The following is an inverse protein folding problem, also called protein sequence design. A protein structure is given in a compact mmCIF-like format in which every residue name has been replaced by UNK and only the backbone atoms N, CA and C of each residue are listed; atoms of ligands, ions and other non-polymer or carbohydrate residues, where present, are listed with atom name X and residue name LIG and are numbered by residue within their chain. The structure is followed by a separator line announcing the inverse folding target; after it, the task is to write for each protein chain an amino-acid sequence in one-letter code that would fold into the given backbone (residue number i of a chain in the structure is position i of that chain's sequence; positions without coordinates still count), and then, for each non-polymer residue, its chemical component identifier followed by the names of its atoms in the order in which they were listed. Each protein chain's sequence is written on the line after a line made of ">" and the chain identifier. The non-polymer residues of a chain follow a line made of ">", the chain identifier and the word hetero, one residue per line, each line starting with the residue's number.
data_IF_895407433671
#
_entry.id   IF_895407433671
#
_cell.length_a   1.000
_cell.length_b   1.000
_cell.length_c   1.000
_cell.angle_alpha   90.00
_cell.angle_beta   90.00
_cell.angle_gamma   90.00
#
_symmetry.space_group_name_H-M   'P 1'
#
loop_
_entity.id
_entity.type
_entity.pdbx_description
1 polymer ?
#
# COMPACT_ATOMS: atom_id res chain seq x y z
N UNK A 1 -22.08 14.77 -0.22
CA UNK A 1 -21.11 13.82 -0.19
C UNK A 1 -21.57 13.00 1.12
N UNK A 2 -22.11 12.12 0.84
CA UNK A 2 -22.43 11.03 2.55
C UNK A 2 -21.48 10.22 3.03
N UNK A 3 -21.75 10.74 4.46
CA UNK A 3 -21.02 10.08 5.54
C UNK A 3 -21.20 9.24 6.46
N UNK A 4 -20.65 7.83 5.99
CA UNK A 4 -20.95 6.92 7.32
C UNK A 4 -19.71 6.56 7.98
N UNK A 5 -19.92 5.35 8.96
CA UNK A 5 -18.94 4.85 9.79
C UNK A 5 -18.43 3.60 9.36
N UNK A 6 -18.59 3.79 7.54
CA UNK A 6 -17.29 3.04 6.50
C UNK A 6 -15.62 3.40 6.99
N UNK A 7 -14.96 2.41 7.08
CA UNK A 7 -13.60 2.49 6.86
C UNK A 7 -13.21 2.95 5.39
N UNK A 8 -11.95 2.98 5.10
CA UNK A 8 -11.47 3.09 3.88
C UNK A 8 -10.41 1.92 3.94
N UNK A 9 -10.18 1.41 3.19
CA UNK A 9 -9.18 0.22 2.77
C UNK A 9 -9.67 -0.72 3.62
N UNK A 10 -10.62 -1.89 4.00
CA UNK A 10 -10.98 -2.68 4.86
C UNK A 10 -9.93 -3.72 5.40
N UNK A 11 -9.55 -4.57 3.89
CA UNK A 11 -8.10 -5.37 4.61
C UNK A 11 -7.13 -4.81 4.46
N UNK A 12 -6.36 -3.37 4.45
CA UNK A 12 -5.39 -3.19 4.79
C UNK A 12 -5.65 -2.78 6.19
N UNK A 13 -6.84 -2.37 6.75
CA UNK A 13 -7.22 -1.77 7.71
C UNK A 13 -7.10 -3.39 9.20
N UNK A 14 -7.63 -4.13 8.50
CA UNK A 14 -7.96 -5.49 9.25
C UNK A 14 -6.89 -6.41 9.75
N UNK A 15 -6.83 -6.56 10.95
CA UNK A 15 -5.79 -7.64 11.92
C UNK A 15 -6.27 -9.19 11.33
N UNK A 16 -5.10 -9.42 10.42
CA UNK A 16 -5.64 -11.22 10.34
C UNK A 16 -4.07 -11.75 10.38
N UNK A 17 -3.98 -13.06 10.41
CA UNK A 17 -2.75 -14.56 10.05
C UNK A 17 -2.81 -14.35 8.59
N UNK A 18 -1.13 -14.77 8.64
CA UNK A 18 -0.90 -15.06 7.07
C UNK A 18 -1.64 -16.51 6.77
N UNK A 19 -2.32 -16.08 5.13
CA UNK A 19 -2.96 -17.32 4.70
C UNK A 19 -4.76 -17.02 5.30
N UNK A 20 -5.05 -16.23 5.65
CA UNK A 20 -6.27 -15.52 6.38
C UNK A 20 -6.81 -14.83 5.64
N UNK A 21 -6.62 -14.23 4.63
CA UNK A 21 -7.53 -12.79 4.06
C UNK A 21 -8.79 -13.20 3.35
N UNK A 22 -8.93 -14.17 2.84
CA UNK A 22 -10.35 -14.45 2.25
C UNK A 22 -10.65 -14.63 3.27
N UNK A 23 -11.01 -15.09 4.67
CA UNK A 23 -11.68 -15.54 5.36
C UNK A 23 -11.97 -14.21 6.20
N UNK A 24 -10.78 -12.92 6.52
CA UNK A 24 -10.82 -11.93 6.77
C UNK A 24 -12.14 -10.85 6.07
N UNK A 25 -11.92 -11.21 4.61
CA UNK A 25 -13.00 -10.71 3.94
C UNK A 25 -14.35 -11.18 3.72
N UNK A 26 -14.13 -12.44 4.18
CA UNK A 26 -16.05 -12.96 4.29
C UNK A 26 -16.26 -12.88 6.03
N UNK A 27 -15.52 -11.86 6.53
CA UNK A 27 -16.19 -11.57 8.21
C UNK A 27 -16.72 -10.20 7.59
N UNK A 28 -16.23 -9.25 7.07
CA UNK A 28 -17.20 -7.83 6.18
C UNK A 28 -18.60 -8.30 6.01
N UNK A 29 -19.35 -8.02 7.28
CA UNK A 29 -20.89 -7.34 7.08
C UNK A 29 -21.46 -6.81 6.28
N UNK A 30 -20.97 -5.98 5.52
CA UNK A 30 -20.66 -4.85 4.58
C UNK A 30 -20.72 -5.08 3.32
N UNK A 31 -21.82 -5.62 2.50
CA UNK A 31 -21.05 -6.12 1.10
C UNK A 31 -20.45 -5.21 0.02
N UNK A 32 -20.71 -4.34 0.62
CA UNK A 32 -19.93 -2.79 -0.33
C UNK A 32 -18.70 -2.82 0.09
N UNK A 33 -18.43 -2.90 1.48
CA UNK A 33 -16.73 -2.95 1.84
C UNK A 33 -16.30 -4.05 1.78
N UNK A 34 -16.84 -5.38 1.66
CA UNK A 34 -16.39 -6.49 1.58
C UNK A 34 -15.91 -6.51 -0.20
N UNK A 35 -16.55 -6.63 -1.20
CA UNK A 35 -16.25 -5.77 -2.44
C UNK A 35 -14.72 -4.90 -2.67
N UNK A 36 -15.03 -3.85 -1.94
CA UNK A 36 -13.82 -3.28 -1.85
C UNK A 36 -12.43 -3.92 -1.43
N UNK A 37 -12.74 -4.61 -0.34
CA UNK A 37 -11.42 -5.40 0.22
C UNK A 37 -11.33 -6.72 -0.75
N UNK A 38 -11.76 -6.92 -1.46
CA UNK A 38 -11.77 -8.03 -2.34
C UNK A 38 -10.92 -7.27 -3.33
N UNK A 39 -11.17 -6.02 -4.22
CA UNK A 39 -10.05 -5.48 -4.60
C UNK A 39 -9.04 -4.96 -4.11
N UNK A 40 -9.09 -4.71 -2.67
CA UNK A 40 -7.39 -5.00 -2.28
C UNK A 40 -6.61 -5.91 -2.13
N UNK A 41 -7.31 -7.59 -2.31
CA UNK A 41 -7.02 -8.22 -2.53
C UNK A 41 -6.71 -8.47 -3.69
N UNK A 42 -7.41 -8.57 -4.87
CA UNK A 42 -6.91 -8.53 -6.02
C UNK A 42 -5.73 -7.73 -6.21
N UNK A 43 -5.45 -6.80 -6.26
CA UNK A 43 -4.24 -5.69 -6.66
C UNK A 43 -3.14 -6.18 -5.92
N UNK A 44 -3.14 -6.55 -4.05
CA UNK A 44 -1.68 -6.98 -3.56
C UNK A 44 -1.54 -8.26 -4.08
N UNK A 45 -2.32 -8.90 -4.62
CA UNK A 45 -1.90 -10.16 -5.39
C UNK A 45 -1.64 -10.37 -6.76
N UNK A 46 -0.74 -8.82 -6.82
CA UNK A 46 -0.93 -8.87 -8.63
C UNK A 46 -1.51 -8.97 -9.58
N UNK A 47 -2.61 -8.26 -9.30
CA UNK A 47 -4.65 -8.96 -10.41
C UNK A 47 -4.72 -7.55 -10.71
N UNK A 48 -3.85 -6.58 -11.00
CA UNK A 48 -4.57 -5.20 -11.03
C UNK A 48 -6.09 -5.35 -11.98
N UNK A 49 -6.06 -6.03 -13.44
CA UNK A 49 -7.34 -5.90 -13.94
C UNK A 49 -8.62 -6.44 -13.42
N UNK A 50 -8.28 -7.48 -12.51
CA UNK A 50 -9.33 -7.79 -11.62
C UNK A 50 -9.49 -6.94 -10.45
N UNK A 51 -8.41 -5.92 -9.75
CA UNK A 51 -8.75 -4.99 -8.92
C UNK A 51 -9.73 -4.18 -9.71
N UNK A 52 -9.09 -3.48 -10.88
CA UNK A 52 -9.92 -2.45 -11.60
C UNK A 52 -11.16 -2.64 -12.13
N UNK A 53 -11.45 -3.99 -12.23
CA UNK A 53 -13.14 -4.24 -12.73
C UNK A 53 -13.82 -4.61 -11.49
N UNK A 54 -12.96 -4.99 -10.28
CA UNK A 54 -13.96 -4.96 -9.13
C UNK A 54 -14.42 -3.77 -8.27
N UNK A 55 -13.53 -2.90 -8.67
CA UNK A 55 -14.21 -1.50 -7.75
C UNK A 55 -14.44 -0.53 -8.86
N UNK A 56 -14.70 -0.38 -10.13
CA UNK A 56 -14.72 0.82 -11.16
C UNK A 56 -16.42 1.44 -10.52
N UNK A 57 -17.32 0.25 -9.82
CA UNK A 57 -18.53 1.10 -10.08
C UNK A 57 -18.58 2.37 -8.67
N UNK A 58 -17.68 1.78 -7.64
CA UNK A 58 -17.18 2.60 -6.81
C UNK A 58 -16.56 4.01 -6.78
N UNK A 59 -15.97 4.32 -8.13
CA UNK A 59 -15.59 5.77 -8.24
C UNK A 59 -16.36 6.94 -8.36
N UNK A 60 -17.47 6.81 -8.60
CA UNK A 60 -18.91 7.94 -8.55
C UNK A 60 -19.43 7.43 -7.26
N UNK A 61 -19.47 6.71 -6.44
CA UNK A 61 -19.95 6.70 -5.48
C UNK A 61 -20.42 8.01 -4.29
N UNK A 62 -21.40 7.72 -3.57
CA UNK A 62 -22.22 8.67 -3.04
C UNK A 62 -21.37 8.39 -1.35
N UNK A 63 -21.35 7.16 -1.25
CA UNK A 63 -20.26 7.10 0.41
C UNK A 63 -19.13 7.39 -0.21
N UNK A 64 -18.50 8.87 0.97
CA UNK A 64 -17.21 8.97 0.48
C UNK A 64 -16.14 7.60 0.91
N UNK A 65 -16.10 7.02 1.78
CA UNK A 65 -15.40 6.06 2.18
C UNK A 65 -15.10 4.88 1.13
N UNK A 66 -15.86 4.48 0.40
CA UNK A 66 -16.18 3.78 -0.48
C UNK A 66 -15.75 3.82 -1.54
N UNK A 67 -16.07 5.27 -2.12
CA UNK A 67 -15.55 6.56 -3.09
C UNK A 67 -14.04 6.39 -3.15
N UNK A 68 -12.75 6.95 -2.18
CA UNK A 68 -12.00 6.79 -2.24
C UNK A 68 -10.90 5.89 -1.75
N UNK A 69 -11.54 4.56 -1.05
CA UNK A 69 -11.25 3.52 -1.24
C UNK A 69 -10.86 2.86 -3.09
N UNK A 70 -12.02 3.01 -3.35
CA UNK A 70 -12.09 2.98 -5.18
C UNK A 70 -11.05 4.03 -5.83
N UNK A 71 -11.20 5.06 -5.63
CA UNK A 71 -9.74 5.90 -6.01
C UNK A 71 -8.49 5.57 -5.93
N UNK A 72 -8.28 5.22 -4.35
CA UNK A 72 -7.00 4.84 -4.36
C UNK A 72 -6.38 3.84 -4.96
N UNK A 73 -7.05 1.98 -5.20
CA UNK A 73 -7.06 0.90 -6.01
C UNK A 73 -6.75 1.58 -7.26
N UNK A 74 -8.38 2.48 -7.80
CA UNK A 74 -7.83 2.50 -9.20
C UNK A 74 -6.41 3.29 -9.80
N UNK A 75 -6.13 4.26 -9.12
CA UNK A 75 -4.68 4.59 -9.09
C UNK A 75 -3.52 3.51 -9.23
N UNK A 76 -3.42 2.71 -7.73
CA UNK A 76 -2.25 1.75 -7.85
C UNK A 76 -2.61 0.44 -9.21
N UNK A 77 -3.58 0.46 -9.54
CA UNK A 77 -3.88 -0.60 -10.65
C UNK A 77 -3.49 -0.22 -11.71
N UNK A 78 -4.00 1.05 -12.13
CA UNK A 78 -3.99 1.57 -13.28
C UNK A 78 -2.48 1.88 -13.55
N UNK A 79 -1.25 2.28 -12.37
CA UNK A 79 -0.27 2.92 -12.89
C UNK A 79 0.64 1.42 -12.82
N UNK A 80 0.41 0.34 -12.23
CA UNK A 80 0.96 -1.40 -12.60
C UNK A 80 0.77 -1.78 -14.03
N UNK A 81 -0.70 -0.93 -14.89
CA UNK A 81 -0.96 -1.24 -16.00
C UNK A 81 -0.15 -0.75 -16.91
N UNK A 82 0.13 0.81 -16.55
CA UNK A 82 0.85 2.01 -17.48
C UNK A 82 0.09 2.88 -17.52
N UNK A 83 -1.16 2.60 -17.32
CA UNK A 83 -2.33 4.18 -17.32
C UNK A 83 -2.33 5.20 -16.38
N UNK A 84 -1.03 5.32 -16.81
CA UNK A 84 -0.69 6.76 -15.91
C UNK A 84 -1.70 8.07 -16.14
N UNK A 85 -2.65 8.60 -17.11
CA UNK A 85 -3.43 9.39 -17.14
C UNK A 85 -5.24 8.72 -16.38
N UNK A 86 -5.16 7.88 -16.46
CA UNK A 86 -6.30 7.24 -15.46
C UNK A 86 -6.18 7.56 -13.90
N UNK A 87 -5.09 6.98 -13.89
CA UNK A 87 -4.25 7.48 -12.07
C UNK A 87 -4.31 9.06 -12.22
N UNK A 88 -3.94 9.77 -12.97
CA UNK A 88 -4.02 11.41 -12.68
C UNK A 88 -5.30 12.01 -12.28
N UNK A 89 -6.45 11.02 -12.79
CA UNK A 89 -7.49 12.08 -12.69
C UNK A 89 -8.40 11.56 -11.47
N UNK A 90 -8.29 10.30 -10.73
CA UNK A 90 -8.17 10.28 -9.46
C UNK A 90 -7.64 11.23 -8.57
N UNK A 91 -6.50 11.07 -8.57
CA UNK A 91 -5.80 12.75 -7.98
C UNK A 91 -6.84 14.00 -7.52
N UNK A 92 -6.95 14.33 -8.46
CA UNK A 92 -7.63 15.43 -8.84
C UNK A 92 -9.30 15.30 -7.95
N UNK A 93 -10.13 14.26 -8.20
CA UNK A 93 -11.42 13.92 -7.59
C UNK A 93 -11.12 13.85 -6.29
N UNK A 94 -10.09 13.05 -5.49
CA UNK A 94 -9.40 12.61 -4.03
C UNK A 94 -8.85 14.21 -3.59
N UNK A 95 -8.26 15.06 -4.31
CA UNK A 95 -8.01 16.54 -4.04
C UNK A 95 -9.78 17.27 -3.76
N UNK A 96 -10.29 17.10 -4.40
CA UNK A 96 -11.47 18.08 -4.24
C UNK A 96 -12.06 17.61 -3.28
N UNK A 97 -12.73 16.09 -2.94
CA UNK A 97 -13.13 15.52 -2.11
C UNK A 97 -12.31 16.09 -0.46
N UNK A 98 -10.80 16.39 -0.41
CA UNK A 98 -10.24 16.75 0.79
C UNK A 98 -10.40 17.95 0.79
N UNK A 99 -10.32 19.30 0.18
CA UNK A 99 -10.73 20.42 0.11
C UNK A 99 -12.03 20.53 0.99
N UNK A 100 -12.91 20.33 0.26
CA UNK A 100 -14.66 19.95 0.49
C UNK A 100 -14.46 19.71 1.72
N UNK A 101 -13.79 18.41 2.50
CA UNK A 101 -13.99 18.25 3.78
C UNK A 101 -13.20 19.16 4.96
N UNK A 102 -11.80 19.48 4.89
CA UNK A 102 -11.59 20.64 4.99
C UNK A 102 -12.02 21.85 5.90
N UNK A 103 -13.30 22.47 4.68
CA UNK A 103 -13.87 23.39 4.76
C UNK A 103 -15.18 22.94 5.39
N UNK A 104 -15.64 21.90 5.56
CA UNK A 104 -16.95 21.79 6.10
C UNK A 104 -16.74 21.30 7.36
N UNK A 105 -18.06 21.35 8.52
CA UNK A 105 -18.59 20.81 10.02
C UNK A 105 -17.94 19.52 9.47
N UNK A 106 -16.95 18.98 8.98
CA UNK A 106 -16.85 16.93 8.87
C UNK A 106 -15.82 16.65 9.81
N UNK A 107 -16.27 14.95 10.58
CA UNK A 107 -15.67 14.49 11.20
C UNK A 107 -14.31 14.15 11.15
N UNK A 108 -13.40 14.34 12.14
CA UNK A 108 -11.96 14.41 12.20
C UNK A 108 -11.21 13.04 11.06
N UNK A 109 -12.25 11.38 11.21
CA UNK A 109 -11.72 10.61 10.79
C UNK A 109 -11.87 10.20 9.26
N UNK A 110 -13.19 11.22 9.02
CA UNK A 110 -13.12 11.35 7.23
C UNK A 110 -12.64 12.59 6.64
N UNK A 111 -11.57 13.37 7.71
CA UNK A 111 -10.86 14.93 6.83
C UNK A 111 -9.31 13.46 7.14
N UNK A 112 -9.06 12.50 8.34
CA UNK A 112 -8.02 11.98 8.23
C UNK A 112 -8.15 11.26 6.83
N UNK A 113 -9.00 10.14 6.54
CA UNK A 113 -9.32 9.49 5.78
C UNK A 113 -8.92 10.17 3.96
N UNK A 114 -9.75 11.29 3.73
CA UNK A 114 -9.44 12.09 2.89
C UNK A 114 -7.97 12.55 2.39
N UNK A 115 -7.82 13.08 3.29
CA UNK A 115 -5.90 13.38 3.75
C UNK A 115 -5.21 12.66 3.15
N UNK A 116 -4.95 10.88 4.06
CA UNK A 116 -4.38 10.02 4.07
C UNK A 116 -4.66 9.47 2.35
N UNK A 117 -5.36 9.21 1.68
CA UNK A 117 -6.02 8.75 0.76
C UNK A 117 -5.59 10.22 -0.64
N UNK A 118 -5.12 11.23 -0.44
CA UNK A 118 -4.26 12.25 -1.23
C UNK A 118 -2.94 12.62 -1.00
N UNK A 119 -2.63 11.93 0.17
CA UNK A 119 -0.95 11.71 -0.02
C UNK A 119 -0.42 10.08 -0.41
N UNK A 120 -1.48 9.25 -0.55
CA UNK A 120 -0.85 7.80 -1.05
C UNK A 120 -0.83 8.22 -2.52
N UNK A 121 -1.86 8.88 -3.08
CA UNK A 121 -1.89 8.79 -4.05
C UNK A 121 -0.88 9.64 -4.63
N UNK A 122 -0.84 10.99 -4.49
CA UNK A 122 -0.14 11.64 -4.33
C UNK A 122 1.56 11.36 -4.58
N UNK A 123 1.69 10.54 -3.42
CA UNK A 123 3.38 9.73 -3.05
C UNK A 123 3.17 8.55 -4.34
N UNK A 124 2.55 7.49 -4.81
CA UNK A 124 2.36 6.80 -6.00
C UNK A 124 2.61 7.56 -7.15
N UNK A 125 2.07 8.51 -7.38
CA UNK A 125 2.40 9.28 -8.62
C UNK A 125 3.75 10.09 -8.95
N UNK A 126 4.22 10.02 -7.51
CA UNK A 126 5.36 11.01 -7.38
C UNK A 126 4.97 12.84 -7.37
N UNK A 127 3.60 13.31 -7.28
CA UNK A 127 3.54 14.53 -7.24
C UNK A 127 3.49 14.99 -5.90
N UNK A 128 4.07 16.28 -5.08
CA UNK A 128 4.29 16.26 -3.88
C UNK A 128 2.72 16.96 -3.75
N UNK A 129 2.30 17.06 -2.42
CA UNK A 129 1.25 17.92 -2.07
C UNK A 129 1.32 19.31 -2.38
N UNK A 130 0.08 20.01 -2.68
CA UNK A 130 0.04 21.38 -2.93
C UNK A 130 0.29 22.18 -1.36
N UNK A 131 0.95 23.13 -1.97
CA UNK A 131 1.55 24.23 -0.43
C UNK A 131 0.31 24.65 0.20
N UNK A 132 -0.07 24.34 1.61
CA UNK A 132 -0.78 24.28 2.17
C UNK A 132 -1.49 23.62 2.48
N UNK A 133 -1.29 22.18 2.29
CA UNK A 133 -2.02 21.11 2.24
C UNK A 133 -1.33 20.27 3.70
N UNK A 134 -2.17 20.12 5.16
CA UNK A 134 -2.32 19.79 6.23
C UNK A 134 -1.21 18.45 6.14
N UNK A 135 -0.44 18.47 7.48
CA UNK A 135 0.91 17.67 6.89
C UNK A 135 0.03 15.78 7.50
N UNK A 136 0.43 15.06 6.68
CA UNK A 136 -0.30 13.82 7.12
C UNK A 136 -0.22 13.28 8.56
N UNK A 137 1.03 13.91 9.09
CA UNK A 137 1.12 13.52 10.49
C UNK A 137 0.24 13.82 11.51
N UNK A 138 -0.44 14.47 11.37
CA UNK A 138 -1.38 15.26 11.98
C UNK A 138 -2.66 14.36 12.63
N UNK A 139 -2.76 13.85 11.37
CA UNK A 139 -4.17 13.11 10.87
C UNK A 139 -3.77 11.50 11.00
N UNK A 140 -2.88 10.68 10.97
CA UNK A 140 -2.51 9.26 11.27
C UNK A 140 -3.01 9.15 12.40
N UNK A 141 -3.32 9.52 14.04
CA UNK A 141 -4.15 9.11 15.60
C UNK A 141 -5.66 8.82 14.98
N UNK A 142 -5.86 9.74 13.68
CA UNK A 142 -7.49 9.42 13.76
C UNK A 142 -7.59 8.56 12.46
N UNK A 143 -6.74 7.87 11.87
CA UNK A 143 -6.55 6.43 11.21
C UNK A 143 -6.81 5.31 11.88
N UNK A 144 -7.52 4.08 11.85
CA UNK A 144 -7.69 2.56 12.27
C UNK A 144 -5.83 2.11 11.68
N UNK A 145 -5.62 1.44 13.09
CA UNK A 145 -4.35 1.04 12.90
C UNK A 145 -3.49 0.60 11.61
N UNK A 146 -4.26 -0.57 10.82
CA UNK A 146 -3.44 -0.40 10.04
C UNK A 146 -3.81 0.21 8.93
N UNK A 147 -4.05 1.38 8.62
CA UNK A 147 -4.29 2.17 7.98
C UNK A 147 -2.98 3.05 8.69
N UNK A 148 -2.92 3.69 9.63
CA UNK A 148 -1.98 3.69 10.70
C UNK A 148 -0.41 3.39 10.08
N UNK A 149 -0.41 2.42 9.98
CA UNK A 149 0.74 1.50 9.41
C UNK A 149 1.40 1.47 8.04
N UNK A 150 0.33 1.66 7.57
CA UNK A 150 0.61 1.92 5.69
C UNK A 150 0.76 3.32 5.79
N UNK A 151 0.54 4.36 6.49
CA UNK A 151 0.51 5.73 6.11
C UNK A 151 2.26 5.86 7.05
N UNK A 152 2.85 5.53 7.83
CA UNK A 152 3.87 5.40 8.38
C UNK A 152 4.52 4.63 7.33
N UNK A 153 4.44 3.37 6.76
CA UNK A 153 5.34 2.95 5.63
C UNK A 153 5.88 4.47 4.72
N UNK A 154 4.74 4.94 3.81
CA UNK A 154 4.78 5.73 2.92
C UNK A 154 5.59 6.82 3.79
N UNK A 155 5.42 7.38 4.71
CA UNK A 155 6.45 8.54 5.50
C UNK A 155 7.83 8.00 5.41
N UNK A 156 7.84 6.65 6.01
CA UNK A 156 9.13 6.17 6.31
C UNK A 156 9.83 6.16 4.30
N UNK A 157 9.01 5.96 3.23
CA UNK A 157 9.64 5.70 2.22
C UNK A 157 10.09 6.88 1.96
N UNK A 158 9.36 8.49 2.09
CA UNK A 158 9.68 10.04 1.75
C UNK A 158 10.72 10.27 2.15
N UNK A 159 10.83 9.75 4.05
CA UNK A 159 12.18 10.01 3.86
C UNK A 159 13.59 9.40 3.51
N UNK A 160 13.00 7.63 3.04
CA UNK A 160 14.50 7.20 2.41
C UNK A 160 14.58 7.86 1.35
N UNK A 161 13.73 8.98 0.62
CA UNK A 161 14.12 9.34 -0.87
C UNK A 161 14.57 10.50 -0.46
N UNK A 162 14.85 10.96 0.54
CA UNK A 162 15.93 12.40 0.95
C UNK A 162 17.15 11.64 1.31
N UNK A 163 17.36 10.42 1.34
CA UNK A 163 18.36 9.70 1.88
C UNK A 163 18.36 9.62 3.47
N UNK A 164 18.01 10.05 4.47
CA UNK A 164 17.89 9.67 5.66
C UNK A 164 17.25 7.85 5.78
N UNK A 165 18.27 7.54 5.66
CA UNK A 165 17.71 5.68 5.92
C UNK A 165 18.25 5.56 7.11
N UNK A 166 18.72 6.22 8.24
CA UNK A 166 18.86 6.30 9.38
C UNK A 166 17.29 6.46 10.03
N UNK A 167 17.13 7.83 10.05
CA UNK A 167 15.36 8.03 10.65
C UNK A 167 14.55 7.07 9.71
N UNK A 168 14.37 7.34 8.78
CA UNK A 168 13.46 6.20 7.94
C UNK A 168 13.28 4.59 8.70
N UNK A 169 14.28 4.27 8.71
CA UNK A 169 14.63 2.37 9.59
C UNK A 169 13.67 2.97 11.26
N UNK A 170 14.14 3.93 11.52
CA UNK A 170 13.68 4.38 13.28
C UNK A 170 12.53 4.52 12.83
N UNK A 171 11.90 5.61 11.83
CA UNK A 171 10.43 5.62 12.01
C UNK A 171 9.82 3.93 11.46
N UNK A 172 10.24 3.56 10.89
CA UNK A 172 9.64 1.31 10.32
C UNK A 172 9.83 0.79 11.87
N UNK A 173 10.87 0.91 12.55
CA UNK A 173 11.11 0.30 13.79
C UNK A 173 9.89 0.56 14.67
N UNK A 174 9.95 1.72 15.03
CA UNK A 174 8.60 2.12 15.92
C UNK A 174 7.39 2.16 15.31
N UNK A 175 6.78 1.96 14.23
CA UNK A 175 5.86 1.14 13.66
C UNK A 175 5.61 -0.20 13.80
N UNK A 176 6.63 -1.05 14.08
CA UNK A 176 6.58 -2.96 14.73
C UNK A 176 6.40 -2.45 15.86
N UNK A 177 6.82 -1.58 17.01
CA UNK A 177 6.29 -1.75 18.49
C UNK A 177 5.17 -1.47 18.31
N UNK A 178 4.22 -0.20 17.86
CA UNK A 178 3.01 -0.26 18.15
C UNK A 178 1.92 -1.04 17.12
N UNK A 179 2.29 -1.63 16.55
CA UNK A 179 1.26 -2.53 16.24
C UNK A 179 1.04 -3.90 17.08
N UNK A 180 -0.35 -3.75 17.51
CA UNK A 180 -1.20 -4.47 18.52
C UNK A 180 -1.94 -5.75 17.42
N UNK A 181 -1.33 -6.13 16.69
CA UNK A 181 -1.58 -7.00 15.90
C UNK A 181 -0.86 -7.30 14.88
N UNK A 182 -1.35 -8.57 13.84
CA UNK A 182 -0.44 -8.50 12.60
C UNK A 182 -1.67 -8.24 11.48
N UNK A 183 -1.29 -7.10 10.66
CA UNK A 183 -2.03 -6.40 9.84
C UNK A 183 -0.75 -6.59 8.70
N UNK A 184 -1.11 -8.14 7.70
CA UNK A 184 0.10 -8.42 6.67
C UNK A 184 0.41 -7.77 5.61
N UNK A 185 -0.48 -6.73 4.77
CA UNK A 185 -0.19 -6.11 3.71
C UNK A 185 0.70 -4.49 4.52
N UNK A 186 0.34 -3.84 5.48
CA UNK A 186 1.38 -2.84 6.06
C UNK A 186 2.55 -3.49 6.86
N UNK A 187 2.47 -4.71 7.39
CA UNK A 187 3.64 -5.52 7.41
C UNK A 187 4.79 -5.63 6.42
N UNK A 188 4.08 -5.73 5.08
CA UNK A 188 4.82 -6.10 4.24
C UNK A 188 5.75 -4.83 3.49
N UNK A 189 4.94 -3.37 3.61
CA UNK A 189 5.44 -2.46 2.97
C UNK A 189 6.58 -1.64 4.11
N UNK A 190 6.48 -1.77 5.21
CA UNK A 190 7.13 -1.74 6.09
C UNK A 190 8.36 -2.57 6.61
N UNK A 191 8.13 -3.70 5.65
CA UNK A 191 9.47 -4.58 5.90
C UNK A 191 10.07 -4.05 4.62
N UNK A 192 9.68 -4.06 3.45
CA UNK A 192 10.18 -3.72 2.68
C UNK A 192 10.96 -2.49 2.75
N UNK A 193 10.60 -1.71 3.34
CA UNK A 193 11.08 0.16 3.99
C UNK A 193 12.32 0.07 4.46
N UNK A 194 12.10 -0.93 5.41
CA UNK A 194 13.19 -1.13 6.43
C UNK A 194 14.08 -1.89 5.82
N UNK A 195 14.11 -2.99 5.15
CA UNK A 195 15.41 -4.09 3.77
C UNK A 195 15.38 -2.38 2.91
N UNK A 196 15.00 -2.17 2.36
CA UNK A 196 15.73 -0.71 1.53
C UNK A 196 16.74 0.40 2.36
N UNK A 197 16.56 0.74 3.60
CA UNK A 197 17.15 1.44 4.47
C UNK A 197 18.30 0.76 4.63
N UNK A 198 18.31 -0.61 5.30
CA UNK A 198 19.41 -1.39 5.63
C UNK A 198 20.49 -1.93 4.54
N UNK A 199 20.12 -2.07 3.56
CA UNK A 199 20.76 -2.02 2.62
C UNK A 199 21.56 -0.44 1.90
N UNK A 200 21.07 0.04 2.02
CA UNK A 200 21.63 1.63 1.62
C UNK A 200 23.08 1.92 3.17
N UNK A 201 22.10 1.28 4.37
CA UNK A 201 23.18 1.64 5.65
C UNK A 201 24.21 0.53 5.78
N UNK A 202 25.02 -0.64 4.82
CA UNK A 202 25.19 -1.62 4.31
C UNK A 202 24.75 -2.80 5.44
N UNK A 203 23.65 -3.10 5.94
CA UNK A 203 23.36 -3.92 7.43
C UNK A 203 22.61 -5.34 5.95
N UNK A 204 23.44 -5.74 4.92
CA UNK A 204 22.83 -6.89 4.17
C UNK A 204 22.40 -8.26 4.65
N UNK A 205 22.58 -8.59 5.82
CA UNK A 205 22.61 -9.75 6.61
C UNK A 205 20.46 -9.28 7.21
N UNK A 206 21.11 -8.46 7.63
CA UNK A 206 19.88 -7.76 8.31
C UNK A 206 18.51 -7.80 7.17
N UNK A 207 18.75 -6.90 6.55
CA UNK A 207 18.29 -6.61 5.03
C UNK A 207 17.43 -8.33 4.65
N UNK A 208 18.37 -8.89 4.78
CA UNK A 208 17.84 -10.46 3.76
C UNK A 208 16.76 -10.93 5.12
N UNK A 209 17.15 -11.25 6.47
CA UNK A 209 16.30 -10.88 7.19
C UNK A 209 15.09 -10.73 6.82
N UNK A 210 14.73 -9.00 7.08
CA UNK A 210 13.68 -8.89 6.79
C UNK A 210 12.75 -9.06 5.87
N UNK A 211 13.73 -9.01 4.25
CA UNK A 211 13.00 -9.38 3.39
C UNK A 211 12.37 -10.88 3.91
N UNK A 212 12.41 -11.56 4.12
CA UNK A 212 12.32 -13.19 4.47
C UNK A 212 11.28 -13.20 5.41
N UNK A 213 11.32 -12.18 6.21
CA UNK A 213 10.41 -11.68 7.73
C UNK A 213 9.08 -11.31 6.32
N UNK A 214 9.23 -10.26 5.85
CA UNK A 214 7.60 -9.86 5.29
C UNK A 214 6.94 -11.01 3.82
N UNK A 215 8.17 -11.61 3.18
CA UNK A 215 7.77 -12.77 2.54
C UNK A 215 7.17 -14.00 3.57
N UNK A 216 7.01 -13.77 4.63
CA UNK A 216 6.64 -14.94 5.22
C UNK A 216 4.64 -14.45 5.77
N UNK A 217 5.30 -13.06 5.55
CA UNK A 217 3.30 -12.38 6.02
C UNK A 217 2.57 -12.36 4.41
N UNK A 218 3.37 -12.48 3.19
CA UNK A 218 2.80 -12.48 2.09
C UNK A 218 2.35 -13.33 0.92
N UNK A 219 3.39 -14.71 1.37
CA UNK A 219 3.51 -15.82 0.76
C UNK A 219 2.00 -17.03 0.73
N UNK A 220 1.57 -16.75 1.77
CA UNK A 220 0.37 -17.54 1.78
C UNK A 220 -1.03 -17.05 0.86
N UNK A 221 -1.51 -16.02 1.04
CA UNK A 221 -2.33 -14.81 0.93
C UNK A 221 -1.74 -14.24 -0.87
N UNK A 222 -0.53 -14.78 -1.07
CA UNK A 222 0.00 -14.56 -2.21
C UNK A 222 -0.20 -12.78 -2.69
N UNK A 223 0.47 -11.72 -1.62
CA UNK A 223 0.51 -10.54 -1.56
C UNK A 223 1.73 -10.44 -2.06
N UNK A 224 2.10 -9.99 -3.53
CA UNK A 224 3.12 -10.05 -4.56
C UNK A 224 3.58 -8.50 -4.68
N UNK A 225 2.35 -7.60 -4.89
CA UNK A 225 2.96 -6.63 -5.36
C UNK A 225 3.64 -5.48 -4.65
N UNK A 226 3.53 -5.57 -3.40
CA UNK A 226 4.48 -4.76 -2.61
C UNK A 226 6.05 -4.84 -2.97
N UNK A 227 6.23 -6.28 -3.52
CA UNK A 227 7.84 -6.77 -3.71
C UNK A 227 7.63 -6.81 -4.85
N UNK A 228 7.03 -6.02 -5.92
CA UNK A 228 7.41 -5.59 -7.26
C UNK A 228 7.68 -4.19 -7.29
N UNK A 229 6.99 -3.48 -6.81
CA UNK A 229 7.10 -2.09 -6.53
C UNK A 229 8.06 -1.79 -5.91
N UNK A 230 8.81 -2.40 -5.10
CA UNK A 230 9.81 -1.84 -4.47
C UNK A 230 11.14 -3.10 -4.87
N UNK A 231 10.73 -3.98 -6.16
CA UNK A 231 11.92 -4.65 -6.44
C UNK A 231 13.14 -4.13 -6.57
N UNK A 232 13.02 -2.73 -7.31
CA UNK A 232 14.31 -1.99 -8.22
C UNK A 232 15.28 -1.55 -6.75
N UNK A 233 14.35 -1.46 -5.67
CA UNK A 233 14.92 -0.53 -4.67
C UNK A 233 15.59 -1.76 -3.33
N UNK A 234 15.66 -3.07 -3.60
CA UNK A 234 15.86 -4.31 -3.16
C UNK A 234 17.02 -4.64 -3.59
N UNK A 235 17.61 -4.28 -4.29
CA UNK A 235 19.49 -4.62 -4.97
C UNK A 235 19.64 -6.16 -5.12
N UNK A 236 18.46 -6.76 -5.01
CA UNK A 236 18.90 -8.30 -5.18
C UNK A 236 18.70 -9.26 -4.26
N UNK A 237 18.28 -8.53 -2.97
CA UNK A 237 17.82 -9.02 -2.06
C UNK A 237 16.72 -10.26 -1.90
N UNK A 238 15.76 -9.23 -2.68
CA UNK A 238 14.36 -10.07 -2.91
C UNK A 238 15.19 -11.86 -3.42
N UNK A 239 15.69 -11.37 -4.91
CA UNK A 239 16.49 -12.97 -5.52
C UNK A 239 17.00 -13.81 -4.26
N UNK A 240 18.48 -13.36 -3.62
CA UNK A 240 18.90 -13.81 -2.65
C UNK A 240 17.77 -14.63 -1.70
N UNK A 241 16.71 -14.15 -1.57
CA UNK A 241 15.55 -14.67 -0.47
C UNK A 241 15.31 -15.77 -0.78
N UNK A 242 14.77 -15.52 -2.76
CA UNK A 242 13.77 -16.43 -3.35
C UNK A 242 14.91 -17.80 -3.12
N UNK A 243 15.80 -17.51 -4.05
CA UNK A 243 16.94 -18.54 -3.98
C UNK A 243 17.27 -19.90 -2.96
N UNK A 244 17.31 -18.54 -1.58
CA UNK A 244 17.88 -19.77 -0.45
C UNK A 244 16.37 -20.33 -0.36
N UNK A 245 15.01 -20.23 -0.48
CA UNK A 245 13.75 -20.91 -0.54
C UNK A 245 13.60 -21.83 -1.30
N UNK A 246 14.19 -21.58 -2.94
CA UNK A 246 14.02 -22.59 -3.82
C UNK A 246 14.88 -23.86 -3.47
N UNK A 247 16.04 -23.88 -2.86
CA UNK A 247 16.55 -24.92 -2.33
C UNK A 247 15.67 -25.71 -1.37
N UNK A 248 14.40 -25.35 -1.10
CA UNK A 248 13.44 -25.97 -0.43
C UNK A 248 12.24 -26.53 -1.01
N UNK A 249 11.88 -25.66 -2.09
CA UNK A 249 10.40 -25.90 -2.94
C UNK A 249 10.85 -25.28 -4.36
N UNK A 250 11.19 -26.64 -5.30
CA UNK A 250 11.21 -26.57 -6.66
C UNK A 250 10.12 -26.47 -7.41
N UNK A 251 9.73 -25.62 -8.36
CA UNK A 251 8.23 -25.70 -8.99
C UNK A 251 7.42 -24.23 -9.15
N UNK A 252 7.77 -23.01 -8.52
CA UNK A 252 6.47 -22.26 -8.41
C UNK A 252 7.15 -20.68 -9.20
N UNK A 253 8.72 -20.53 -8.89
CA UNK A 253 9.15 -19.49 -9.09
C UNK A 253 9.23 -18.98 -11.23
N UNK A 254 9.22 -19.68 -11.66
CA UNK A 254 9.52 -19.75 -12.78
C UNK A 254 8.54 -18.91 -13.81
N UNK A 255 6.86 -18.90 -13.20
CA UNK A 255 5.84 -17.77 -14.15
C UNK A 255 5.97 -16.66 -13.72
N UNK A 256 6.45 -16.20 -12.31
CA UNK A 256 5.83 -15.27 -11.43
C UNK A 256 7.72 -14.25 -11.92
N UNK A 257 8.76 -14.88 -11.77
CA UNK A 257 9.89 -13.87 -12.50
C UNK A 257 9.59 -13.37 -13.52
N UNK A 258 9.00 -14.21 -14.70
CA UNK A 258 8.63 -13.15 -16.20
C UNK A 258 8.11 -12.17 -15.69
N UNK A 259 6.83 -12.15 -14.99
CA UNK A 259 5.68 -11.14 -14.77
C UNK A 259 6.76 -10.02 -14.27
N UNK A 260 7.16 -10.09 -13.17
CA UNK A 260 7.91 -9.40 -12.83
C UNK A 260 9.00 -8.22 -13.11
N UNK A 261 9.84 -8.95 -14.32
CA UNK A 261 10.51 -8.66 -14.97
C UNK A 261 9.95 -7.75 -16.36
N UNK A 262 8.62 -7.94 -16.44
CA UNK A 262 7.80 -7.11 -17.24
C UNK A 262 7.51 -5.68 -16.67
N UNK A 263 6.28 -6.23 -15.95
CA UNK A 263 6.30 -4.89 -14.58
C UNK A 263 7.58 -3.64 -14.21
N UNK A 264 8.97 -4.53 -14.12
CA UNK A 264 9.77 -3.43 -13.87
C UNK A 264 10.56 -2.55 -14.77
N UNK A 265 10.00 -3.50 -15.86
CA UNK A 265 10.77 -2.53 -17.40
C UNK A 265 9.76 -1.53 -17.57
N UNK A 266 8.07 -1.47 -17.02
CA UNK A 266 7.23 -0.36 -17.01
C UNK A 266 7.62 0.83 -15.88
N UNK A 267 8.25 0.04 -14.64
CA UNK A 267 8.16 1.14 -13.54
C UNK A 267 9.27 1.90 -13.81
N UNK A 268 10.24 1.19 -14.38
CA UNK A 268 11.88 2.06 -14.84
C UNK A 268 11.56 3.37 -16.04
N UNK A 269 10.42 2.77 -16.69
CA UNK A 269 10.15 3.90 -17.88
C UNK A 269 9.33 5.36 -17.61
N UNK A 270 8.63 5.15 -16.61
CA UNK A 270 8.23 5.80 -15.37
C UNK A 270 8.89 7.17 -14.90
N UNK A 271 10.48 6.74 -14.48
CA UNK A 271 11.11 7.48 -13.54
C UNK A 271 12.20 8.27 -14.54
N UNK A 272 12.29 8.64 -15.82
CA UNK A 272 12.93 9.72 -16.84
C UNK A 272 12.16 10.72 -17.60
#
# INVERSE_FOLDING_TARGET
>A
MEISDRVILPLVGSAFQPGKAAEAIEKIEDKELAQIAQGEYYFFSAQAERCVETIKDYLDHDDVMLRLSADMLYTFANLTLGDSQAAQHTREDVHQCLTRSMQEDTPVNVKAACLFAFYVISIFLHIPPEEGTPPLQQYIPYLPIGQRLFAVSLLAHEIYLRQDYAKAKGVVQGAFLMADGVYPISMIYLGCVQAMCQINLKEQEEAIQTVSQAWEWARFDKFMEPFIEYHGLLYGVLEVCIRKKESVMHLQAGIQMQNVRKSTKRICRIRI
#
